data_IF_209439950302
#
_entry.id   IF_209439950302
#
_cell.length_a   1.000
_cell.length_b   1.000
_cell.length_c   1.000
_cell.angle_alpha   90.00
_cell.angle_beta   90.00
_cell.angle_gamma   90.00
#
_symmetry.space_group_name_H-M   'P 1'
#
loop_
_entity.id
_entity.type
_entity.pdbx_description
1 polymer ?
#
# COMPACT_ATOMS: atom_id res chain seq x y z
N UNK A 1 -5.77 3.56 -12.65
CA UNK A 1 -4.73 3.12 -13.24
C UNK A 1 -4.53 2.12 -12.96
N UNK A 2 -3.49 1.07 -13.96
CA UNK A 2 -4.04 -0.18 -14.28
C UNK A 2 -2.54 -0.87 -14.35
N UNK A 3 -2.47 -2.21 -13.35
CA UNK A 3 -1.51 -3.22 -13.37
C UNK A 3 -0.17 -2.51 -13.25
N UNK A 4 -0.60 -2.04 -11.92
CA UNK A 4 0.66 -1.36 -10.64
C UNK A 4 0.68 -2.25 -9.43
N UNK A 5 2.03 -2.12 -9.14
CA UNK A 5 2.18 -2.63 -7.60
C UNK A 5 1.97 -2.02 -6.44
N UNK A 6 1.35 -2.11 -5.66
CA UNK A 6 1.07 -1.85 -4.53
C UNK A 6 1.85 -2.45 -3.05
N UNK A 7 2.23 -2.14 -2.55
CA UNK A 7 3.62 -2.26 -1.57
C UNK A 7 2.84 -1.59 -0.07
N UNK A 8 2.42 -2.60 0.86
CA UNK A 8 2.15 -2.15 1.94
C UNK A 8 3.27 -2.26 2.87
N UNK A 9 4.04 -1.04 3.50
CA UNK A 9 4.55 -1.29 4.66
C UNK A 9 4.67 0.23 5.50
N UNK A 10 6.32 0.59 5.58
CA UNK A 10 6.70 1.63 6.76
C UNK A 10 8.01 2.46 5.97
N UNK A 11 7.60 3.48 6.15
CA UNK A 11 8.79 4.65 5.08
C UNK A 11 9.91 4.90 6.43
N UNK A 12 11.19 4.03 6.46
CA UNK A 12 11.87 3.98 7.67
C UNK A 12 12.57 5.05 7.31
N UNK A 13 13.27 6.15 6.12
CA UNK A 13 13.58 7.12 6.18
C UNK A 13 13.07 7.93 4.93
N UNK A 14 13.46 8.82 4.58
CA UNK A 14 13.50 9.93 3.25
C UNK A 14 13.45 8.81 2.05
N UNK A 15 14.95 8.09 2.12
CA UNK A 15 14.51 7.76 0.75
C UNK A 15 14.90 5.71 0.99
N UNK A 16 14.12 5.53 2.15
CA UNK A 16 13.82 4.44 2.48
C UNK A 16 12.51 3.22 2.93
N UNK A 17 12.34 2.66 1.84
CA UNK A 17 10.88 2.10 2.00
C UNK A 17 10.79 0.64 2.71
N UNK A 18 10.38 -0.09 4.29
CA UNK A 18 10.04 -1.09 4.09
C UNK A 18 8.68 -2.11 3.84
N UNK A 19 8.53 -3.08 3.01
CA UNK A 19 8.03 -3.81 2.67
C UNK A 19 7.60 -4.80 3.27
N UNK A 20 6.41 -4.87 3.99
CA UNK A 20 5.46 -5.94 4.38
C UNK A 20 4.73 -7.06 3.64
N UNK A 21 4.33 -6.34 2.63
CA UNK A 21 3.41 -6.96 1.84
C UNK A 21 3.31 -6.05 0.32
N UNK A 22 3.59 -6.88 -0.64
CA UNK A 22 3.16 -6.56 -1.59
C UNK A 22 2.03 -7.57 -2.55
N UNK A 23 1.67 -6.88 -4.02
CA UNK A 23 0.67 -7.12 -4.65
C UNK A 23 0.49 -6.54 -6.18
N UNK A 24 0.94 -7.45 -6.93
CA UNK A 24 1.49 -7.17 -8.48
C UNK A 24 -0.42 -7.09 -9.53
N UNK A 25 -0.43 -6.51 -10.39
CA UNK A 25 -1.97 -6.33 -10.93
C UNK A 25 -2.72 -5.81 -10.34
N UNK A 26 -2.68 -4.75 -10.05
CA UNK A 26 -3.10 -3.87 -8.92
C UNK A 26 -4.31 -3.07 -9.85
N UNK A 27 -5.42 -2.97 -9.72
CA UNK A 27 -6.11 -2.10 -9.94
C UNK A 27 -6.10 -0.28 -9.58
N UNK A 28 -5.35 1.02 -9.18
CA UNK A 28 -5.42 1.87 -8.25
C UNK A 28 -6.73 3.42 -8.87
N UNK A 29 -7.65 3.23 -8.36
CA UNK A 29 -8.37 4.23 -8.47
C UNK A 29 -8.42 5.55 -7.65
N UNK A 30 -8.30 6.71 -8.03
CA UNK A 30 -8.36 8.10 -6.86
C UNK A 30 -9.88 8.41 -7.41
N UNK A 31 -10.62 8.14 -6.82
CA UNK A 31 -12.32 8.88 -6.70
C UNK A 31 -12.30 10.29 -5.62
N UNK A 32 -12.37 11.42 -6.62
CA UNK A 32 -11.70 12.62 -5.87
C UNK A 32 -13.27 13.38 -5.61
N UNK A 33 -14.40 12.62 -6.17
CA UNK A 33 -15.97 13.25 -5.79
C UNK A 33 -16.40 12.12 -4.28
N UNK A 34 -15.68 11.49 -4.33
CA UNK A 34 -15.72 10.32 -2.70
C UNK A 34 -14.85 10.69 -2.01
N UNK A 35 -13.80 11.49 -2.43
CA UNK A 35 -12.45 11.59 -1.09
C UNK A 35 -12.09 10.04 -1.19
N UNK A 36 -11.84 8.89 -1.86
CA UNK A 36 -11.46 7.76 -1.60
C UNK A 36 -10.73 7.19 -2.47
N UNK A 37 -9.50 6.75 -2.06
CA UNK A 37 -8.69 5.79 -2.65
C UNK A 37 -8.85 4.29 -2.89
N UNK A 38 -9.26 4.05 -4.23
CA UNK A 38 -9.59 2.31 -4.05
C UNK A 38 -8.29 1.44 -4.84
N UNK A 39 -8.08 0.42 -4.61
CA UNK A 39 -7.35 -0.52 -4.98
C UNK A 39 -8.30 -1.95 -5.22
N UNK A 40 -8.22 -2.26 -6.35
CA UNK A 40 -8.77 -3.66 -6.78
C UNK A 40 -7.74 -5.02 -7.20
N UNK A 41 -8.04 -6.31 -7.04
CA UNK A 41 -6.92 -6.70 -7.25
C UNK A 41 -7.57 -8.16 -7.24
N UNK A 42 -6.85 -9.32 -7.58
CA UNK A 42 -7.43 -10.73 -7.36
C UNK A 42 -5.75 -11.57 -6.23
N UNK A 43 -6.47 -12.01 -5.50
CA UNK A 43 -5.47 -13.13 -4.68
C UNK A 43 -5.74 -14.39 -3.97
N UNK A 44 -5.10 -15.21 -4.26
CA UNK A 44 -5.89 -16.81 -4.11
C UNK A 44 -7.06 -16.69 -4.48
N UNK A 45 -7.27 -16.96 -5.54
CA UNK A 45 -8.93 -16.42 -6.57
C UNK A 45 -9.72 -16.19 -5.86
N UNK A 46 -9.58 -14.96 -4.60
CA UNK A 46 -10.55 -13.97 -4.42
C UNK A 46 -10.26 -13.05 -4.62
N UNK A 47 -11.09 -11.68 -5.30
CA UNK A 47 -11.56 -10.55 -5.46
C UNK A 47 -11.14 -9.18 -4.12
N UNK A 48 -10.51 -8.84 -4.20
CA UNK A 48 -10.33 -7.43 -3.04
C UNK A 48 -10.69 -6.42 -3.77
N UNK A 49 -10.90 -6.06 -2.40
CA UNK A 49 -10.88 -4.23 -2.87
C UNK A 49 -10.74 -3.10 -1.30
N UNK A 50 -9.18 -2.90 -1.52
CA UNK A 50 -8.73 -1.68 -0.43
C UNK A 50 -9.59 -0.47 -1.01
N UNK A 51 -10.20 0.18 0.61
CA UNK A 51 -10.70 1.57 0.05
C UNK A 51 -9.94 2.21 1.41
N UNK A 52 -9.18 3.75 1.13
CA UNK A 52 -8.81 4.70 2.20
C UNK A 52 -9.17 5.88 1.74
N UNK A 53 -9.79 6.29 2.96
CA UNK A 53 -10.32 7.65 2.80
C UNK A 53 -8.79 8.89 2.82
N UNK A 54 -9.31 10.19 2.27
CA UNK A 54 -8.40 10.89 1.94
C UNK A 54 -8.13 11.33 3.49
N UNK A 55 -9.31 11.51 4.59
CA UNK A 55 -8.95 11.94 6.20
C UNK A 55 -7.70 11.35 6.59
N UNK A 56 -7.85 9.98 6.28
CA UNK A 56 -6.51 8.82 6.69
C UNK A 56 -5.68 8.96 6.21
N UNK A 57 -5.00 9.87 5.08
CA UNK A 57 -3.94 10.10 3.62
C UNK A 57 -3.38 11.59 4.83
N UNK A 58 -2.15 10.95 5.38
CA UNK A 58 -1.13 12.14 5.89
C UNK A 58 -0.50 12.85 5.21
N UNK A 59 0.39 12.40 4.31
CA UNK A 59 1.08 12.65 3.55
C UNK A 59 1.62 11.28 1.94
N UNK A 60 1.78 12.54 1.11
CA UNK A 60 1.70 11.95 -0.16
C UNK A 60 3.31 12.66 -0.83
N UNK A 61 4.25 11.31 -1.09
CA UNK A 61 5.30 11.72 -1.88
C UNK A 61 5.67 11.02 -3.02
N UNK A 62 6.03 11.59 -4.42
CA UNK A 62 6.54 10.79 -5.42
C UNK A 62 7.74 11.21 -5.37
N UNK A 63 8.12 10.32 -6.04
CA UNK A 63 9.35 9.84 -5.93
C UNK A 63 9.81 9.48 -7.62
N UNK A 64 10.88 10.56 -8.36
CA UNK A 64 10.60 10.39 -9.71
C UNK A 64 12.22 10.11 -10.45
N UNK A 65 12.83 9.12 -10.14
CA UNK A 65 14.36 8.84 -9.90
C UNK A 65 14.61 9.24 -11.56
N UNK A 66 15.72 10.00 -12.08
CA UNK A 66 16.45 10.45 -13.27
C UNK A 66 16.61 9.35 -14.02
N UNK A 67 16.17 9.31 -15.13
CA UNK A 67 16.41 7.94 -16.23
C UNK A 67 15.89 6.00 -15.76
N UNK A 68 14.99 6.23 -14.78
CA UNK A 68 14.36 4.72 -14.59
C UNK A 68 12.89 5.61 -15.25
N UNK A 69 12.40 3.95 -15.46
CA UNK A 69 11.34 3.38 -15.89
C UNK A 69 9.93 3.62 -15.52
N UNK A 70 10.49 3.18 -14.10
CA UNK A 70 9.88 3.28 -12.97
C UNK A 70 9.79 4.94 -11.78
N UNK A 71 8.15 4.78 -11.19
CA UNK A 71 8.48 6.14 -10.44
C UNK A 71 7.20 5.38 -8.83
N UNK A 72 7.70 5.76 -7.90
CA UNK A 72 7.17 5.89 -6.85
C UNK A 72 6.49 6.83 -6.20
N UNK A 73 4.96 6.26 -5.47
CA UNK A 73 4.31 7.40 -5.30
C UNK A 73 3.95 6.48 -3.82
N UNK A 74 4.51 7.20 -2.29
CA UNK A 74 4.59 6.87 -1.27
C UNK A 74 3.55 7.87 -0.56
N UNK A 75 3.03 6.90 0.69
CA UNK A 75 1.42 7.49 0.59
C UNK A 75 1.09 6.91 2.42
N UNK A 76 1.59 8.28 3.12
CA UNK A 76 1.85 7.48 4.91
C UNK A 76 0.31 7.65 4.68
N UNK A 77 -0.08 7.05 6.28
CA UNK A 77 -1.51 6.75 6.67
C UNK A 77 -1.31 6.83 7.82
N UNK A 78 -2.44 7.84 8.49
CA UNK A 78 -3.02 7.64 9.94
C UNK A 78 -3.95 6.51 10.40
N UNK A 79 -4.25 5.62 9.39
CA UNK A 79 -4.81 4.30 9.76
C UNK A 79 -5.32 3.57 8.60
N UNK A 80 -5.40 1.84 9.43
CA UNK A 80 -5.45 1.00 7.69
C UNK A 80 -6.24 0.96 6.92
N UNK A 81 -5.91 0.36 5.98
CA UNK A 81 -7.04 0.49 4.70
C UNK A 81 -8.15 -0.18 5.29
N UNK A 82 -9.14 -0.24 4.56
CA UNK A 82 -10.79 -0.61 4.86
C UNK A 82 -10.25 -2.19 3.95
N UNK A 83 -10.96 -3.07 3.93
CA UNK A 83 -10.75 -4.27 3.78
C UNK A 83 -11.71 -4.55 2.96
N UNK A 84 -12.17 -5.39 1.86
CA UNK A 84 -13.42 -5.82 1.25
C UNK A 84 -13.29 -6.96 0.51
N UNK A 85 -13.58 -8.00 0.84
CA UNK A 85 -14.10 -9.46 -0.21
C UNK A 85 -15.16 -9.23 -1.13
N UNK A 86 -14.95 -9.40 -2.74
CA UNK A 86 -16.34 -9.86 -2.96
C UNK A 86 -16.67 -10.99 -2.52
N UNK A 87 -17.96 -11.23 -2.24
CA UNK A 87 -18.68 -12.44 -2.65
C UNK A 87 -19.11 -13.02 -3.51
N UNK A 88 -18.73 -14.82 -3.87
CA UNK A 88 -18.88 -15.08 -5.21
C UNK A 88 -20.27 -16.09 -4.57
N UNK A 89 -21.44 -15.43 -4.84
CA UNK A 89 -22.82 -15.76 -4.62
C UNK A 89 -23.14 -16.39 -5.80
N UNK A 90 -23.83 -17.75 -5.29
CA UNK A 90 -24.35 -18.99 -6.42
C UNK A 90 -25.64 -18.07 -7.50
N UNK A 91 -25.59 -16.60 -7.16
CA UNK A 91 -26.98 -16.32 -8.01
C UNK A 91 -27.47 -14.87 -8.30
N UNK A 92 -26.35 -14.03 -8.83
CA UNK A 92 -27.01 -12.99 -9.08
C UNK A 92 -26.46 -11.51 -7.68
N UNK A 93 -25.75 -11.65 -6.99
CA UNK A 93 -24.95 -10.38 -6.57
C UNK A 93 -23.57 -10.93 -6.29
N UNK A 94 -22.54 -9.82 -7.01
CA UNK A 94 -21.25 -9.66 -6.71
C UNK A 94 -21.19 -8.45 -5.70
N UNK A 95 -21.29 -8.62 -4.42
CA UNK A 95 -21.45 -7.69 -3.41
C UNK A 95 -20.14 -7.56 -2.40
N UNK A 96 -19.96 -6.69 -2.30
CA UNK A 96 -18.52 -6.32 -1.38
C UNK A 96 -18.70 -6.44 0.08
N UNK A 97 -17.89 -7.52 0.59
CA UNK A 97 -18.48 -7.85 2.15
C UNK A 97 -17.64 -7.40 3.22
N UNK A 98 -17.48 -6.60 3.82
CA UNK A 98 -16.32 -6.23 5.13
C UNK A 98 -15.24 -7.70 5.10
N UNK A 99 -14.20 -7.20 5.13
CA UNK A 99 -13.28 -8.07 5.38
C UNK A 99 -12.06 -7.72 6.33
N UNK A 100 -11.22 -8.60 6.57
CA UNK A 100 -9.90 -8.76 7.58
C UNK A 100 -8.73 -8.70 7.12
N UNK A 101 -8.04 -8.32 7.52
CA UNK A 101 -5.99 -8.67 7.08
C UNK A 101 -5.78 -10.03 6.96
N UNK A 102 -5.88 -10.31 5.86
CA UNK A 102 -5.77 -11.90 4.95
C UNK A 102 -4.32 -12.74 5.58
N UNK A 103 -3.87 -11.13 5.45
CA UNK A 103 -2.27 -11.55 5.00
C UNK A 103 -1.29 -12.31 6.45
N UNK A 104 -0.43 -13.01 6.82
CA UNK A 104 0.30 -13.74 7.64
C UNK A 104 0.81 -12.24 8.49
N UNK A 105 0.47 -12.51 10.25
CA UNK A 105 0.93 -11.47 11.16
C UNK A 105 0.09 -10.51 10.93
N UNK A 106 -0.70 -10.05 10.02
CA UNK A 106 -1.50 -8.82 9.72
C UNK A 106 -0.80 -8.04 9.36
N UNK A 107 0.17 -8.60 8.22
CA UNK A 107 1.70 -7.27 7.58
C UNK A 107 0.81 -5.87 7.35
N UNK A 108 -0.59 -5.83 6.67
CA UNK A 108 -1.19 -4.99 6.39
C UNK A 108 -1.28 -4.07 7.49
N UNK A 109 -2.37 -4.28 8.62
CA UNK A 109 -2.45 -3.44 9.83
C UNK A 109 -1.20 -3.33 10.45
N UNK A 110 -0.38 -3.81 10.13
CA UNK A 110 1.19 -3.31 10.72
C UNK A 110 1.46 -2.34 10.07
N UNK A 111 1.14 -1.95 8.79
CA UNK A 111 1.85 -1.03 7.96
C UNK A 111 1.24 0.45 8.10
N UNK A 112 2.18 1.76 8.38
CA UNK A 112 1.15 2.78 8.16
C UNK A 112 1.02 3.93 7.01
N UNK A 113 2.16 2.67 6.02
CA UNK A 113 2.13 3.16 4.38
C UNK A 113 1.93 2.42 3.72
N UNK A 114 2.07 2.94 2.25
CA UNK A 114 2.05 2.27 1.01
C UNK A 114 2.78 2.84 0.11
N UNK A 115 3.25 2.15 -1.03
CA UNK A 115 4.07 2.51 -1.67
C UNK A 115 3.21 2.01 -3.32
N UNK A 116 3.29 3.02 -4.35
CA UNK A 116 2.91 2.52 -5.28
C UNK A 116 4.20 2.24 -6.59
N UNK A 117 4.29 1.14 -7.11
CA UNK A 117 5.55 1.18 -8.31
C UNK A 117 4.70 1.28 -9.57
N UNK A 118 4.94 2.67 -9.96
CA UNK A 118 3.98 3.39 -11.60
C UNK A 118 5.17 3.27 -12.73
N UNK A 119 4.71 2.76 -13.73
CA UNK A 119 5.14 3.30 -14.95
C UNK A 119 5.46 4.76 -14.84
N UNK A 120 7.04 5.02 -15.18
CA UNK A 120 7.28 6.83 -15.00
C UNK A 120 5.90 7.68 -16.34
N UNK A 121 5.65 6.94 -17.26
CA UNK A 121 4.98 7.31 -18.22
C UNK A 121 3.83 7.80 -18.00
N UNK A 122 2.75 7.03 -16.96
CA UNK A 122 1.63 7.09 -16.75
C UNK A 122 1.23 8.18 -15.96
N UNK A 123 0.24 9.34 -16.48
CA UNK A 123 0.07 10.24 -15.58
C UNK A 123 -1.06 9.90 -14.64
N UNK A 124 -0.31 10.58 -13.58
CA UNK A 124 -0.96 10.76 -12.01
C UNK A 124 -1.72 12.40 -11.96
N UNK A 125 -3.18 12.18 -11.38
CA UNK A 125 -4.10 13.04 -11.42
C UNK A 125 -3.22 14.41 -10.69
N UNK A 126 -3.74 15.53 -10.53
CA UNK A 126 -3.12 17.23 -10.08
C UNK A 126 -3.03 16.63 -8.29
N UNK A 127 -2.50 15.79 -7.86
CA UNK A 127 -2.30 15.48 -6.43
C UNK A 127 -2.24 17.11 -5.27
N UNK A 128 -1.97 17.32 -5.81
CA UNK A 128 -1.65 18.74 -5.03
C UNK A 128 -2.90 20.10 -4.50
N UNK A 129 -3.76 20.02 -5.23
CA UNK A 129 -4.96 20.30 -5.32
C UNK A 129 -5.45 19.45 -4.19
N UNK A 130 -5.58 18.24 -4.14
CA UNK A 130 -6.57 17.79 -2.63
C UNK A 130 -5.72 17.73 -1.81
N UNK A 131 -4.35 17.31 -1.71
CA UNK A 131 -3.61 17.32 -0.48
C UNK A 131 -2.39 17.85 -0.61
N UNK A 132 -2.60 18.94 0.73
CA UNK A 132 -1.91 19.52 1.14
C UNK A 132 -0.36 19.48 1.44
N UNK A 133 0.20 17.92 1.83
CA UNK A 133 1.13 17.34 2.35
C UNK A 133 1.54 16.69 0.97
N UNK A 134 1.13 17.25 -0.15
CA UNK A 134 2.13 16.63 -1.13
C UNK A 134 3.61 17.16 -1.88
N UNK A 135 4.19 16.39 -2.21
CA UNK A 135 5.26 16.53 -2.46
C UNK A 135 6.58 15.83 -3.85
N UNK A 136 6.93 16.51 -4.73
CA UNK A 136 8.02 15.74 -5.36
C UNK A 136 9.37 15.53 -5.39
N UNK A 137 9.86 14.28 -5.46
CA UNK A 137 11.17 14.94 -5.74
C UNK A 137 11.75 13.73 -7.07
N UNK A 138 13.06 13.77 -6.85
CA UNK A 138 14.09 12.98 -7.93
C UNK A 138 14.67 12.21 -7.39
N UNK A 139 14.70 11.89 -6.22
CA UNK A 139 15.62 11.17 -5.11
C UNK A 139 14.93 9.64 -5.50
N UNK A 140 16.30 8.72 -5.32
CA UNK A 140 15.83 7.55 -5.58
C UNK A 140 15.18 6.95 -4.09
N UNK A 141 14.22 5.89 -4.66
CA UNK A 141 13.47 5.02 -3.35
C UNK A 141 13.95 3.52 -3.33
N UNK A 142 14.73 3.41 -2.29
CA UNK A 142 15.19 2.13 -1.97
C UNK A 142 13.81 1.62 -1.21
N UNK A 143 13.79 0.06 -1.87
CA UNK A 143 12.90 -0.84 -1.30
C UNK A 143 13.26 -2.13 -0.55
N UNK A 144 13.00 -2.19 0.53
CA UNK A 144 13.66 -3.32 1.49
C UNK A 144 12.60 -4.23 2.05
N UNK A 145 13.26 -5.36 2.22
CA UNK A 145 11.93 -6.20 2.68
C UNK A 145 12.12 -6.20 4.26
N UNK A 146 10.88 -6.14 4.96
CA UNK A 146 10.15 -5.72 6.23
C UNK A 146 9.85 -6.99 6.98
N UNK A 147 9.87 -6.95 8.31
CA UNK A 147 9.65 -7.98 9.11
C UNK A 147 8.04 -7.49 9.80
N UNK A 148 7.63 -8.37 10.35
CA UNK A 148 6.14 -7.63 10.78
C UNK A 148 6.58 -7.50 12.62
N UNK A 149 6.26 -6.98 13.39
CA UNK A 149 6.65 -6.47 14.76
C UNK A 149 6.48 -7.32 15.45
N UNK A 150 5.05 -7.94 15.41
CA UNK A 150 4.96 -9.38 15.59
C UNK A 150 5.02 -11.02 15.26
N UNK A 151 6.53 -10.44 14.79
CA UNK A 151 7.76 -11.90 14.26
C UNK A 151 8.54 -11.35 14.92
N UNK A 152 8.72 -11.14 16.60
CA UNK A 152 9.75 -11.03 17.32
C UNK A 152 10.08 -12.63 17.98
N UNK A 153 10.65 -13.66 17.43
CA UNK A 153 10.90 -14.84 17.47
C UNK A 153 12.34 -14.21 18.46
N UNK A 154 12.67 -13.20 18.91
CA UNK A 154 14.04 -12.69 19.97
C UNK A 154 13.75 -12.95 21.13
N UNK A 155 12.62 -14.00 21.60
CA UNK A 155 13.11 -14.19 23.18
C UNK A 155 14.01 -16.05 23.04
N UNK A 156 14.79 -16.27 22.55
CA UNK A 156 15.42 -17.06 23.00
C UNK A 156 16.80 -16.48 23.17
N UNK A 157 16.40 -16.20 24.75
CA UNK A 157 17.26 -15.56 25.54
C UNK A 157 18.80 -16.86 25.59
N UNK A 158 19.92 -16.33 25.07
CA UNK A 158 21.40 -17.03 24.81
C UNK A 158 21.65 -16.99 26.62
N UNK A 159 21.30 -17.34 27.59
CA UNK A 159 22.37 -17.38 29.05
C UNK A 159 22.18 -19.23 29.43
N UNK A 160 23.37 -19.56 28.68
CA UNK A 160 23.58 -21.27 29.31
C UNK A 160 24.73 -21.08 28.42
N UNK A 161 25.92 -20.52 29.39
CA UNK A 161 27.22 -20.98 29.05
C UNK A 161 27.96 -20.72 30.48
N UNK A 162 27.60 -21.26 30.96
CA UNK A 162 29.08 -22.13 32.14
C UNK A 162 28.73 -23.52 32.65
#
# INVERSE_FOLDING_TARGET
MDNIVLRFGNQVSRDNFSVLWKQEGVFGKFDFKMRRLYFFFSHLSVDYKFEISYENIGKIELYRPRGQATKFLVIQLFGAPRIYEKEVSNGHHNEWVRGVDFTPSSRIGQSYALCLELPNTLRLPELHHDFVHYKENEDQLELMEGSPFSCSSAWVCSWASN
#
